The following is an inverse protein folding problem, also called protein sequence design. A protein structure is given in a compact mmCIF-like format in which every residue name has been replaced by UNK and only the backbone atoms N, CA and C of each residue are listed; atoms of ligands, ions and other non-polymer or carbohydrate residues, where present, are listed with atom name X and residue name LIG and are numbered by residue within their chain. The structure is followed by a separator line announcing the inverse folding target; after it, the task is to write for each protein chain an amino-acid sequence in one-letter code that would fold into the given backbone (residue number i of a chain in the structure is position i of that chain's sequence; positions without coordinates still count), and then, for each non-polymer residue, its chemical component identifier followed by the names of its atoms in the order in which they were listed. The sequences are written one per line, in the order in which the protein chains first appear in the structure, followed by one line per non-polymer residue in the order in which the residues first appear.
data_IF_356484306378
#
_entry.id   IF_356484306378
#
_cell.length_a   1.000
_cell.length_b   1.000
_cell.length_c   1.000
_cell.angle_alpha   90.00
_cell.angle_beta   90.00
_cell.angle_gamma   90.00
#
_symmetry.space_group_name_H-M   'P 1'
#
loop_
_entity.id
_entity.type
_entity.pdbx_description
1 polymer ?
#
# COMPACT_ATOMS: atom_id res chain seq x y z
N UNK A 1 -12.61 18.79 5.20
CA UNK A 1 -12.33 18.64 3.75
C UNK A 1 -12.48 17.63 3.18
N UNK A 2 -13.35 17.58 2.23
CA UNK A 2 -14.04 16.42 1.57
C UNK A 2 -12.86 15.59 0.16
N UNK A 3 -13.09 14.23 1.34
CA UNK A 3 -11.67 13.16 0.54
C UNK A 3 -11.65 12.79 -0.73
N UNK A 4 -13.06 13.14 -1.11
CA UNK A 4 -13.18 13.14 -2.53
C UNK A 4 -12.48 13.58 -3.63
N UNK A 5 -12.43 14.81 -3.33
CA UNK A 5 -12.00 15.45 -3.99
C UNK A 5 -10.08 15.62 -4.44
N UNK A 6 -9.60 14.85 -3.34
CA UNK A 6 -8.29 14.46 -3.37
C UNK A 6 -8.00 13.43 -4.88
N UNK A 7 -8.88 12.49 -4.62
CA UNK A 7 -8.78 11.65 -5.79
C UNK A 7 -9.07 12.25 -7.36
N UNK A 8 -8.52 12.74 -8.20
CA UNK A 8 -8.43 13.24 -9.58
C UNK A 8 -9.11 12.14 -10.16
N UNK A 9 -9.67 11.70 -11.28
CA UNK A 9 -9.27 11.27 -12.22
C UNK A 9 -7.95 10.70 -13.03
N UNK A 10 -7.26 11.36 -13.51
CA UNK A 10 -5.91 11.71 -13.37
C UNK A 10 -5.06 10.88 -12.53
N UNK A 11 -5.39 11.39 -10.97
CA UNK A 11 -4.20 10.42 -9.98
C UNK A 11 -4.76 8.93 -10.11
N UNK A 12 -5.70 8.90 -9.78
CA UNK A 12 -6.63 7.26 -10.13
C UNK A 12 -6.13 6.54 -10.86
N UNK A 13 -6.09 7.38 -12.14
CA UNK A 13 -5.56 5.79 -13.00
C UNK A 13 -4.33 6.03 -13.40
N UNK A 14 -3.61 7.06 -12.34
CA UNK A 14 -1.84 7.04 -12.19
C UNK A 14 -2.18 5.39 -10.92
N UNK A 15 -2.97 5.58 -10.24
CA UNK A 15 -2.74 4.49 -9.18
C UNK A 15 -3.17 3.31 -9.41
N UNK A 16 -4.06 2.89 -10.06
CA UNK A 16 -4.59 1.29 -10.53
C UNK A 16 -3.95 1.21 -11.74
N UNK A 17 -2.90 1.79 -12.47
CA UNK A 17 -1.64 1.22 -13.50
C UNK A 17 -0.23 1.95 -12.58
N UNK A 18 0.14 2.73 -11.60
CA UNK A 18 1.67 2.27 -11.41
C UNK A 18 1.71 2.25 -9.24
N UNK A 19 0.75 2.41 -9.02
CA UNK A 19 0.83 2.57 -7.43
C UNK A 19 -0.60 1.86 -7.21
N UNK A 20 -0.42 0.37 -6.90
CA UNK A 20 -1.73 -0.63 -6.41
C UNK A 20 -1.74 -0.34 -5.21
N UNK A 21 -1.07 0.23 -4.35
CA UNK A 21 -1.26 0.22 -2.91
C UNK A 21 -1.92 1.37 -2.01
N UNK A 22 -3.24 2.14 -2.51
CA UNK A 22 -3.83 3.31 -2.22
C UNK A 22 -3.57 4.02 -0.21
N UNK A 23 -3.18 2.93 0.13
CA UNK A 23 -2.85 2.94 2.20
C UNK A 23 -1.54 3.74 1.67
N UNK A 24 -0.42 3.42 1.16
CA UNK A 24 0.86 4.05 1.01
C UNK A 24 0.70 5.44 0.74
N UNK A 25 -0.17 6.03 -0.08
CA UNK A 25 -0.29 7.01 -0.60
C UNK A 25 -2.07 7.74 0.30
N UNK A 26 -2.25 7.45 0.97
CA UNK A 26 -3.55 8.08 1.83
C UNK A 26 -2.43 8.61 3.28
N UNK A 27 -1.62 7.47 3.94
CA UNK A 27 -0.45 7.66 4.57
C UNK A 27 0.37 8.92 4.43
N UNK A 28 0.71 9.01 3.25
CA UNK A 28 1.86 10.02 2.70
C UNK A 28 0.89 11.51 2.47
N UNK A 29 -0.07 11.80 1.94
CA UNK A 29 -0.93 13.07 1.47
C UNK A 29 -2.34 13.39 2.21
N UNK A 30 -2.72 11.99 3.04
CA UNK A 30 -4.05 12.41 3.66
C UNK A 30 -3.27 12.51 5.24
N UNK A 31 -3.61 11.48 5.93
CA UNK A 31 -3.33 11.37 7.10
C UNK A 31 -1.50 12.18 7.74
N UNK A 32 -0.73 11.97 7.05
CA UNK A 32 0.22 13.28 7.48
C UNK A 32 1.03 14.19 6.38
N UNK A 33 -0.42 14.30 5.16
CA UNK A 33 -0.44 15.29 4.77
C UNK A 33 -0.81 16.45 4.97
N UNK A 34 -1.93 16.40 4.68
CA UNK A 34 -3.34 17.36 4.37
C UNK A 34 -3.74 17.49 5.87
N UNK A 35 -3.66 16.25 6.82
CA UNK A 35 -3.78 16.27 8.20
C UNK A 35 -2.84 17.52 8.74
N UNK A 36 -1.19 17.48 8.63
CA UNK A 36 -0.10 17.84 8.90
C UNK A 36 -0.22 19.36 8.60
N UNK A 37 -0.72 20.17 7.68
CA UNK A 37 -1.27 21.23 7.44
C UNK A 37 -2.67 21.60 7.61
N UNK A 38 -3.27 20.98 8.20
CA UNK A 38 -4.69 21.75 8.88
C UNK A 38 -4.39 22.00 10.47
N UNK A 39 -3.11 21.43 11.02
CA UNK A 39 -2.74 21.49 11.88
C UNK A 39 -1.48 22.33 12.62
N UNK A 40 -0.69 22.89 11.38
CA UNK A 40 0.16 23.58 11.37
C UNK A 40 0.37 24.61 12.01
N UNK A 41 -0.68 25.09 12.12
CA UNK A 41 -0.66 26.61 13.01
C UNK A 41 -0.80 26.24 14.66
N UNK A 42 -1.14 24.92 14.98
CA UNK A 42 -1.28 24.68 16.30
C UNK A 42 -0.40 24.49 17.01
N UNK A 43 0.18 24.49 18.61
CA UNK A 43 0.86 24.38 18.66
C UNK A 43 1.61 22.75 19.23
N UNK A 44 1.58 22.01 18.49
CA UNK A 44 1.96 20.49 19.18
C UNK A 44 3.46 20.12 18.35
N UNK A 45 3.90 20.05 19.08
CA UNK A 45 5.23 18.85 19.00
C UNK A 45 5.25 17.57 17.79
N UNK A 46 4.26 16.73 18.19
CA UNK A 46 4.06 15.53 17.60
C UNK A 46 3.05 14.83 17.62
N UNK A 47 2.76 13.95 16.59
CA UNK A 47 1.66 13.85 15.80
C UNK A 47 1.44 12.13 16.53
N UNK A 48 0.80 11.74 17.20
CA UNK A 48 0.61 10.63 17.24
C UNK A 48 -0.48 9.68 16.32
N UNK A 49 -0.04 7.98 16.08
CA UNK A 49 -1.12 7.11 15.50
C UNK A 49 -0.82 6.03 15.94
N UNK A 50 -2.31 5.15 15.68
CA UNK A 50 -2.03 3.42 16.26
C UNK A 50 -1.56 3.17 14.90
N UNK A 51 -0.18 3.35 14.27
CA UNK A 51 0.41 2.63 13.21
C UNK A 51 0.94 1.83 14.36
N UNK A 52 1.27 0.21 13.53
CA UNK A 52 1.99 -0.55 14.41
C UNK A 52 3.63 -0.41 13.44
N UNK A 53 4.35 0.71 14.01
CA UNK A 53 5.51 0.90 13.81
C UNK A 53 6.49 1.51 14.35
N UNK A 54 8.02 1.89 14.40
CA UNK A 54 8.51 2.95 15.53
C UNK A 54 9.31 3.27 14.77
N UNK A 55 9.46 5.33 15.67
CA UNK A 55 10.21 5.93 14.64
C UNK A 55 11.23 6.38 15.82
N UNK A 56 12.26 6.50 15.80
CA UNK A 56 13.23 6.61 16.08
C UNK A 56 14.10 8.23 15.88
N UNK A 57 13.97 9.52 16.68
CA UNK A 57 14.07 10.80 16.59
C UNK A 57 16.10 10.51 16.97
N UNK A 58 16.86 11.35 16.06
CA UNK A 58 18.33 11.35 16.67
C UNK A 58 17.91 12.11 18.01
N UNK A 59 18.82 11.64 18.53
CA UNK A 59 19.04 12.49 20.15
C UNK A 59 20.18 13.32 20.15
N UNK A 60 20.66 13.42 19.37
CA UNK A 60 21.89 14.55 19.20
C UNK A 60 21.71 15.64 19.06
N UNK A 61 21.99 17.09 19.77
CA UNK A 61 21.43 18.63 19.59
C UNK A 61 21.71 19.01 18.10
N UNK A 62 22.12 18.09 17.29
CA UNK A 62 21.83 18.49 15.48
C UNK A 62 21.00 18.91 15.01
N UNK A 63 20.76 19.86 14.24
CA UNK A 63 19.53 19.99 14.21
C UNK A 63 18.91 19.23 12.55
N UNK A 64 19.80 18.66 12.21
CA UNK A 64 20.10 17.62 10.88
C UNK A 64 19.74 16.50 11.15
N UNK A 65 19.92 15.93 11.84
CA UNK A 65 19.86 14.21 12.10
C UNK A 65 18.66 14.26 11.41
N UNK A 66 18.58 13.29 10.82
CA UNK A 66 17.04 12.02 10.17
C UNK A 66 16.46 11.42 11.55
N UNK A 67 15.16 11.19 10.98
CA UNK A 67 14.34 10.04 12.06
C UNK A 67 14.44 8.97 11.44
N UNK A 68 14.37 7.62 11.96
CA UNK A 68 14.61 6.45 11.37
C UNK A 68 13.31 5.74 11.73
N UNK A 69 12.68 5.44 10.73
CA UNK A 69 11.39 4.31 10.57
C UNK A 69 11.64 2.98 10.99
N UNK A 70 11.61 2.42 11.81
CA UNK A 70 11.76 1.02 12.63
C UNK A 70 10.47 0.24 12.26
N UNK A 71 10.72 -1.22 12.30
CA UNK A 71 9.91 -2.05 12.43
C UNK A 71 9.11 -2.26 13.58
N UNK A 72 7.90 -2.50 13.76
CA UNK A 72 7.44 -3.03 14.79
C UNK A 72 7.82 -3.42 15.71
N UNK A 73 7.72 -4.13 16.44
CA UNK A 73 7.76 -5.16 18.01
C UNK A 73 6.93 -6.29 17.08
N UNK A 74 5.52 -6.17 17.02
CA UNK A 74 4.43 -7.53 15.49
C UNK A 74 4.40 -7.38 14.96
N UNK A 75 5.61 -8.44 14.66
CA UNK A 75 6.31 -8.35 13.14
C UNK A 75 4.96 -9.08 12.33
N UNK A 76 4.15 -9.64 12.65
CA UNK A 76 2.66 -10.02 11.82
C UNK A 76 1.90 -8.90 11.49
N UNK A 77 1.76 -7.41 12.27
CA UNK A 77 0.75 -6.32 12.32
C UNK A 77 1.98 -5.07 11.88
N UNK A 78 2.86 -5.65 11.41
CA UNK A 78 4.14 -3.99 11.32
C UNK A 78 3.42 -3.67 9.89
N UNK A 79 3.15 -2.53 10.20
CA UNK A 79 3.01 -1.15 9.02
C UNK A 79 3.88 -0.14 8.07
N UNK A 80 5.31 -0.62 8.58
CA UNK A 80 6.21 0.09 7.83
C UNK A 80 6.27 0.29 6.28
N UNK A 81 5.62 -0.73 6.15
CA UNK A 81 5.42 -0.56 4.25
C UNK A 81 4.40 0.69 3.55
N UNK A 82 3.66 0.43 4.73
CA UNK A 82 2.37 1.52 4.39
C UNK A 82 2.96 2.92 4.58
N UNK A 83 3.72 3.63 5.26
CA UNK A 83 4.96 4.28 5.91
C UNK A 83 5.89 4.78 5.34
N UNK A 84 6.50 3.77 4.09
CA UNK A 84 7.06 3.73 2.96
C UNK A 84 8.02 5.33 2.88
N UNK A 85 6.74 5.62 2.22
CA UNK A 85 6.50 6.66 1.45
C UNK A 85 6.67 8.39 2.19
N UNK A 86 6.50 8.41 3.30
CA UNK A 86 6.65 9.59 3.97
C UNK A 86 7.98 10.11 3.74
N UNK A 87 8.04 11.72 4.15
CA UNK A 87 9.38 12.60 3.68
C UNK A 87 10.33 12.86 5.29
N UNK A 88 11.11 12.75 5.33
CA UNK A 88 11.89 13.48 6.72
C UNK A 88 10.67 14.44 7.61
N UNK A 89 10.53 15.58 6.92
CA UNK A 89 9.59 16.65 7.25
C UNK A 89 8.32 15.90 8.75
N UNK A 90 7.79 15.12 7.56
CA UNK A 90 6.55 13.95 8.16
C UNK A 90 7.34 13.72 9.32
N UNK A 91 8.21 12.24 9.19
CA UNK A 91 8.78 11.44 9.96
C UNK A 91 9.16 12.28 11.39
N UNK A 92 9.70 13.00 11.12
CA UNK A 92 10.29 13.97 12.35
C UNK A 92 9.02 14.39 13.39
N UNK A 93 8.03 14.88 12.79
CA UNK A 93 6.59 15.22 13.94
C UNK A 93 6.06 13.96 14.25
N UNK A 94 5.96 12.65 13.71
CA UNK A 94 5.66 11.31 14.20
C UNK A 94 5.90 10.56 15.52
N UNK A 95 5.17 9.87 16.23
CA UNK A 95 5.32 9.01 16.92
C UNK A 95 4.43 7.90 16.89
N UNK A 96 4.74 6.65 16.82
CA UNK A 96 3.76 5.84 17.34
C UNK A 96 4.04 5.18 18.11
N UNK A 97 2.95 4.88 19.08
CA UNK A 97 3.01 4.24 20.61
C UNK A 97 2.78 3.17 20.65
N UNK A 98 2.07 2.66 19.58
CA UNK A 98 2.06 0.94 19.34
C UNK A 98 3.17 0.21 18.61
N UNK A 99 4.02 1.07 18.40
CA UNK A 99 5.37 0.62 17.66
C UNK A 99 6.14 -0.93 18.32
N UNK A 100 5.95 -1.01 20.17
CA UNK A 100 6.49 -1.16 21.10
C UNK A 100 5.60 -2.27 21.83
N UNK A 101 4.25 -3.04 21.26
CA UNK A 101 3.58 -3.74 22.06
C UNK A 101 2.93 -4.39 21.25
N UNK A 102 2.17 -5.81 21.35
CA UNK A 102 1.57 -6.85 20.19
C UNK A 102 0.04 -6.17 20.32
N UNK A 103 -0.41 -6.70 19.25
CA UNK A 103 -2.03 -6.62 19.20
C UNK A 103 -2.90 -6.82 20.06
N UNK A 104 -2.19 -8.20 20.98
CA UNK A 104 -2.82 -8.58 21.82
C UNK A 104 -2.63 -8.79 23.17
N UNK A 105 -1.44 -7.71 23.69
CA UNK A 105 -1.37 -6.38 24.47
C UNK A 105 -1.96 -5.41 24.15
N UNK A 106 -2.15 -4.89 23.25
CA UNK A 106 -2.76 -3.83 22.95
C UNK A 106 -4.59 -3.63 23.19
N UNK A 107 -5.38 -5.22 23.07
CA UNK A 107 -6.31 -5.54 22.98
C UNK A 107 -6.89 -5.89 24.72
N UNK A 108 -5.30 -6.28 25.21
CA UNK A 108 -5.70 -6.51 26.65
C UNK A 108 -5.89 -5.18 27.76
N UNK A 109 -4.63 -4.28 27.04
CA UNK A 109 -4.76 -2.70 27.79
C UNK A 109 -6.34 -2.12 27.89
N UNK A 110 -7.21 -2.15 26.26
CA UNK A 110 -7.87 -1.49 25.95
C UNK A 110 -8.97 -2.24 26.56
N UNK A 111 -9.21 -3.43 27.02
CA UNK A 111 -10.28 -4.03 28.44
C UNK A 111 -9.77 -3.88 29.79
N UNK A 112 -8.74 -3.61 30.00
CA UNK A 112 -8.48 -3.64 31.12
C UNK A 112 -8.80 -2.23 31.72
N UNK A 113 -8.50 -0.89 30.71
CA UNK A 113 -9.04 0.57 30.61
C UNK A 113 -10.51 0.92 30.33
N UNK A 114 -11.12 -0.07 30.11
CA UNK A 114 -12.75 -0.08 29.56
C UNK A 114 -12.91 0.57 28.60
N UNK A 115 -11.72 0.44 27.18
CA UNK A 115 -12.15 1.65 26.23
C UNK A 115 -13.25 1.36 25.19
N UNK A 116 -14.11 2.58 24.66
CA UNK A 116 -15.74 2.12 24.09
C UNK A 116 -14.96 1.50 22.87
N UNK A 117 -14.44 1.65 22.08
CA UNK A 117 -13.74 0.51 21.14
C UNK A 117 -12.98 -0.94 21.24
N UNK A 118 -12.66 -1.34 23.14
CA UNK A 118 -11.89 -2.37 23.21
C UNK A 118 -12.55 -3.56 22.37
N UNK A 119 -13.66 -3.80 22.15
CA UNK A 119 -14.06 -5.12 20.96
C UNK A 119 -14.41 -4.78 19.52
N UNK A 120 -14.00 -3.41 19.30
CA UNK A 120 -14.27 -2.90 17.40
C UNK A 120 -13.34 -3.73 16.96
N UNK A 121 -13.59 -4.75 15.81
CA UNK A 121 -12.60 -5.59 15.01
C UNK A 121 -11.84 -4.53 13.88
N UNK A 122 -10.60 -5.03 13.96
CA UNK A 122 -9.67 -4.83 13.08
C UNK A 122 -10.33 -4.37 11.67
N UNK A 123 -9.79 -2.63 11.25
CA UNK A 123 -10.84 -2.30 9.88
C UNK A 123 -10.30 -3.11 8.77
N UNK A 124 -10.70 -3.79 7.69
CA UNK A 124 -10.46 -4.32 6.56
C UNK A 124 -10.67 -3.81 5.22
N UNK A 125 -9.71 -3.69 4.29
CA UNK A 125 -9.58 -2.72 3.34
C UNK A 125 -9.00 -1.48 3.42
N UNK A 126 -8.99 -0.86 2.14
CA UNK A 126 -8.63 0.83 2.36
C UNK A 126 -9.23 1.21 3.01
N UNK A 127 -7.85 2.30 3.77
CA UNK A 127 -8.32 2.85 4.70
C UNK A 127 -9.42 4.37 4.74
N UNK A 128 -9.70 4.60 3.82
CA UNK A 128 -10.26 5.63 3.75
C UNK A 128 -11.57 5.57 3.17
N UNK A 129 -12.02 4.15 2.56
CA UNK A 129 -13.32 3.77 1.84
C UNK A 129 -14.37 3.19 2.60
N UNK A 130 -13.99 3.19 3.70
CA UNK A 130 -14.56 2.62 4.80
C UNK A 130 -15.41 1.39 4.68
N UNK A 131 -16.98 1.27 4.11
CA UNK A 131 -17.66 0.25 3.63
C UNK A 131 -17.72 -0.02 1.93
N UNK A 132 -17.39 1.04 1.65
CA UNK A 132 -17.43 0.86 0.07
C UNK A 132 -16.59 -0.06 -0.70
N UNK A 133 -17.22 -0.81 -1.33
CA UNK A 133 -15.83 -1.85 -2.06
C UNK A 133 -14.61 -0.90 -3.34
N UNK A 134 -13.75 -1.41 -3.44
CA UNK A 134 -12.75 -0.61 -4.03
C UNK A 134 -12.99 -0.52 -5.51
N UNK A 135 -13.27 -1.65 -6.07
CA UNK A 135 -13.96 -1.69 -7.38
C UNK A 135 -15.50 -0.74 -7.91
N UNK A 136 -15.95 -0.83 -6.78
CA UNK A 136 -16.91 0.32 -6.92
C UNK A 136 -16.69 1.62 -6.68
N UNK A 137 -16.10 2.14 -5.68
CA UNK A 137 -14.94 3.00 -5.92
C UNK A 137 -13.93 3.75 -7.24
N UNK A 138 -13.75 2.82 -7.20
CA UNK A 138 -12.47 3.07 -8.99
C UNK A 138 -13.94 2.76 -10.01
N UNK A 139 -14.96 2.60 -9.89
CA UNK A 139 -15.91 2.33 -11.11
C UNK A 139 -16.61 3.84 -11.25
N UNK A 140 -17.02 4.59 -9.89
CA UNK A 140 -17.43 5.41 -9.70
C UNK A 140 -16.57 7.23 -10.12
N UNK A 141 -15.23 7.09 -10.52
CA UNK A 141 -14.49 7.89 -10.40
C UNK A 141 -13.61 7.74 -12.01
N UNK A 142 -13.26 6.68 -12.23
CA UNK A 142 -12.60 6.56 -13.71
C UNK A 142 -13.63 5.71 -14.58
N UNK A 143 -14.96 5.24 -14.32
CA UNK A 143 -15.87 4.49 -14.79
C UNK A 143 -15.19 3.17 -15.64
N UNK A 144 -15.95 2.32 -16.39
CA UNK A 144 -15.80 0.90 -17.01
C UNK A 144 -15.35 1.07 -18.81
N UNK A 145 -14.54 0.54 -18.47
CA UNK A 145 -14.25 0.25 -20.02
C UNK A 145 -14.11 -0.74 -20.75
N UNK A 146 -15.13 -1.68 -21.41
CA UNK A 146 -14.88 -2.90 -21.87
C UNK A 146 -13.59 -3.63 -22.46
N UNK A 147 -12.88 -4.55 -22.19
CA UNK A 147 -11.78 -4.60 -23.14
C UNK A 147 -11.69 -6.13 -22.87
N UNK A 148 -10.76 -7.05 -23.33
CA UNK A 148 -10.97 -8.38 -23.77
C UNK A 148 -9.38 -9.13 -22.73
N UNK A 149 -10.33 -10.55 -22.49
CA UNK A 149 -8.80 -11.21 -21.69
C UNK A 149 -8.34 -12.17 -23.14
N UNK A 150 -7.35 -12.34 -23.24
CA UNK A 150 -6.51 -13.27 -23.81
C UNK A 150 -5.57 -14.07 -23.30
N UNK A 151 -5.57 -15.44 -23.09
CA UNK A 151 -4.49 -16.51 -22.88
C UNK A 151 -2.97 -16.27 -22.97
N UNK A 152 -2.14 -15.77 -22.37
CA UNK A 152 -0.76 -15.63 -22.25
C UNK A 152 -0.22 -16.67 -23.30
N UNK A 153 -0.09 -17.87 -23.70
CA UNK A 153 0.51 -18.72 -23.77
C UNK A 153 0.19 -18.65 -25.39
N UNK A 154 -1.25 -18.79 -26.27
CA UNK A 154 -2.08 -18.91 -27.12
C UNK A 154 -2.45 -17.76 -28.05
N UNK A 155 -2.54 -16.77 -27.03
CA UNK A 155 -3.28 -15.60 -27.12
C UNK A 155 -4.76 -15.45 -28.06
N UNK A 156 -5.85 -16.61 -27.31
CA UNK A 156 -6.98 -17.43 -27.56
C UNK A 156 -7.82 -16.37 -26.38
N UNK A 157 -8.84 -15.64 -26.96
CA UNK A 157 -9.85 -15.04 -26.48
C UNK A 157 -10.86 -15.60 -25.64
N UNK A 158 -10.23 -15.70 -24.33
CA UNK A 158 -10.72 -16.22 -23.17
C UNK A 158 -12.20 -15.28 -22.53
N UNK A 159 -12.67 -14.15 -23.11
CA UNK A 159 -13.99 -13.15 -22.57
C UNK A 159 -13.46 -12.01 -22.54
N UNK A 160 -14.54 -11.08 -22.46
CA UNK A 160 -14.51 -9.77 -21.83
C UNK A 160 -14.54 -8.89 -20.26
N UNK A 161 -13.91 -8.18 -20.30
CA UNK A 161 -13.68 -7.64 -18.63
C UNK A 161 -13.84 -6.06 -18.64
N UNK A 162 -14.33 -5.31 -17.59
CA UNK A 162 -14.83 -4.37 -17.87
C UNK A 162 -13.60 -2.84 -17.41
N UNK A 163 -12.34 -3.22 -17.67
CA UNK A 163 -11.80 -2.31 -17.50
C UNK A 163 -10.44 -2.88 -17.05
N UNK A 164 -9.32 -2.82 -17.39
CA UNK A 164 -7.78 -3.27 -16.69
C UNK A 164 -8.05 -3.05 -15.50
N UNK A 165 -7.80 -2.25 -15.01
CA UNK A 165 -7.86 -0.91 -13.78
C UNK A 165 -8.60 -2.18 -12.50
N UNK A 166 -9.19 -3.15 -12.75
CA UNK A 166 -10.54 -3.67 -11.86
C UNK A 166 -9.05 -5.12 -11.68
N UNK A 167 -7.88 -5.56 -12.12
CA UNK A 167 -7.39 -6.47 -12.37
C UNK A 167 -6.05 -6.08 -11.85
N UNK A 168 -5.55 -7.40 -10.88
CA UNK A 168 -4.19 -7.11 -10.35
C UNK A 168 -3.46 -8.24 -10.71
N UNK A 169 -2.02 -8.22 -11.36
CA UNK A 169 -1.04 -9.35 -11.58
C UNK A 169 -1.42 -10.14 -10.37
N UNK A 170 -1.40 -11.61 -10.91
CA UNK A 170 -1.54 -12.85 -9.62
C UNK A 170 -2.63 -12.90 -9.15
N UNK A 171 -3.74 -11.81 -9.29
CA UNK A 171 -5.32 -12.18 -9.39
C UNK A 171 -5.27 -13.34 -9.82
N UNK A 172 -6.03 -14.15 -8.75
CA UNK A 172 -7.06 -15.28 -9.09
C UNK A 172 -8.72 -15.49 -9.42
N UNK A 173 -8.93 -14.44 -7.96
CA UNK A 173 -10.30 -14.63 -8.04
C UNK A 173 -10.70 -13.40 -9.08
N UNK A 174 -12.61 -13.58 -9.41
CA UNK A 174 -13.21 -12.77 -10.23
C UNK A 174 -12.86 -12.63 -11.68
N UNK A 175 -11.90 -13.24 -11.83
CA UNK A 175 -11.87 -13.72 -13.58
C UNK A 175 -13.22 -14.54 -14.40
N UNK A 176 -13.61 -15.07 -13.63
CA UNK A 176 -15.18 -15.81 -14.46
C UNK A 176 -14.64 -16.42 -15.79
N UNK A 177 -13.99 -17.14 -15.89
CA UNK A 177 -13.60 -18.08 -16.73
C UNK A 177 -13.75 -19.28 -16.23
N UNK A 178 -13.95 -20.12 -17.30
CA UNK A 178 -14.23 -21.17 -17.27
C UNK A 178 -13.09 -22.41 -17.25
N UNK A 179 -12.82 -23.29 -16.96
CA UNK A 179 -11.60 -24.56 -17.02
C UNK A 179 -10.19 -23.72 -16.32
N UNK A 180 -10.78 -23.04 -15.09
CA UNK A 180 -9.67 -23.10 -14.05
C UNK A 180 -8.75 -24.03 -13.96
N UNK A 181 -7.72 -23.10 -12.56
CA UNK A 181 -7.52 -21.72 -12.41
C UNK A 181 -6.73 -21.25 -12.78
N UNK A 182 -7.60 -19.64 -13.74
CA UNK A 182 -6.42 -18.86 -13.94
C UNK A 182 -5.99 -17.93 -13.03
N UNK A 183 -4.80 -16.92 -13.52
CA UNK A 183 -4.22 -15.65 -13.27
C UNK A 183 -4.47 -15.15 -14.04
N UNK A 184 -4.78 -13.87 -13.27
CA UNK A 184 -3.66 -12.37 -14.53
C UNK A 184 -2.33 -12.47 -14.44
N UNK A 185 -1.77 -12.55 -15.65
CA UNK A 185 -0.12 -12.64 -15.92
C UNK A 185 0.29 -11.25 -16.20
N UNK A 186 -0.44 -10.67 -16.96
CA UNK A 186 -0.31 -9.48 -17.60
C UNK A 186 -1.39 -7.91 -18.32
N UNK A 187 -0.60 -6.48 -18.46
CA UNK A 187 -1.88 -5.83 -18.60
C UNK A 187 -1.73 -5.20 -19.89
N UNK A 188 -1.90 -5.08 -20.90
CA UNK A 188 -1.90 -4.19 -21.63
C UNK A 188 -2.76 -3.08 -21.63
N UNK A 189 -1.91 -2.04 -21.12
CA UNK A 189 -2.75 -0.26 -20.66
C UNK A 189 -3.20 0.46 -22.10
N UNK A 190 -2.28 0.22 -22.73
CA UNK A 190 -2.69 0.74 -24.35
C UNK A 190 -3.88 0.23 -25.13
N UNK A 191 -3.85 -0.89 -25.38
CA UNK A 191 -5.00 -1.69 -26.00
C UNK A 191 -6.27 -2.21 -25.21
N UNK A 192 -5.92 -2.02 -23.73
CA UNK A 192 -7.25 -2.62 -23.30
C UNK A 192 -7.50 -3.65 -22.83
N UNK A 193 -6.07 -4.60 -22.94
CA UNK A 193 -6.04 -5.73 -22.98
C UNK A 193 -5.43 -6.85 -21.10
N UNK A 194 -6.43 -7.93 -20.49
CA UNK A 194 -5.80 -8.39 -19.61
C UNK A 194 -5.00 -9.57 -20.65
N UNK A 195 -3.93 -10.32 -19.82
CA UNK A 195 -3.94 -11.31 -20.16
C UNK A 195 -4.14 -12.38 -19.12
N UNK A 196 -4.40 -13.48 -19.68
CA UNK A 196 -4.27 -14.66 -18.18
C UNK A 196 -3.79 -16.36 -18.24
N UNK A 197 -3.10 -16.61 -17.43
CA UNK A 197 -2.39 -18.24 -17.54
C UNK A 197 -3.14 -19.11 -17.02
N UNK A 198 -2.95 -20.22 -16.80
CA UNK A 198 -3.02 -21.78 -16.06
C UNK A 198 -2.22 -21.82 -15.30
N UNK A 199 -0.90 -21.73 -16.13
CA UNK A 199 0.45 -22.36 -16.14
C UNK A 199 1.35 -20.67 -14.83
N UNK A 200 0.60 -19.83 -14.29
CA UNK A 200 1.18 -19.09 -13.59
C UNK A 200 2.28 -18.85 -12.36
N UNK A 201 2.74 -20.59 -11.63
CA UNK A 201 3.75 -20.85 -11.16
C UNK A 201 4.84 -21.65 -11.86
N UNK A 202 5.01 -22.17 -12.88
CA UNK A 202 5.86 -22.56 -14.02
C UNK A 202 7.07 -21.98 -13.74
N UNK A 203 8.22 -22.67 -13.50
CA UNK A 203 9.28 -22.69 -13.39
C UNK A 203 9.81 -21.22 -14.39
N UNK A 204 9.45 -21.34 -15.42
CA UNK A 204 9.72 -20.64 -16.66
C UNK A 204 8.91 -19.21 -16.48
N UNK A 205 8.23 -19.20 -15.18
CA UNK A 205 7.62 -17.88 -15.32
C UNK A 205 8.37 -16.81 -13.69
N UNK A 206 8.93 -17.46 -13.02
CA UNK A 206 9.89 -16.95 -12.11
C UNK A 206 10.36 -15.85 -12.42
N UNK A 207 10.02 -15.16 -11.90
CA UNK A 207 11.27 -13.46 -12.17
C UNK A 207 12.23 -13.64 -10.72
N UNK A 208 13.04 -13.33 -11.07
CA UNK A 208 14.09 -13.11 -11.02
C UNK A 208 15.07 -12.13 -10.62
N UNK A 209 14.66 -10.99 -11.29
CA UNK A 209 15.26 -9.80 -11.72
C UNK A 209 13.67 -8.81 -11.71
N UNK A 210 13.68 -7.94 -11.57
CA UNK A 210 12.58 -6.63 -11.39
C UNK A 210 12.90 -5.50 -11.08
N UNK A 211 12.60 -4.52 -12.32
CA UNK A 211 13.28 -3.37 -12.32
C UNK A 211 12.24 -1.92 -11.36
N UNK A 212 12.87 -1.64 -10.80
CA UNK A 212 12.01 -0.31 -9.28
C UNK A 212 12.43 0.83 -9.72
N UNK A 213 11.12 1.69 -10.06
CA UNK A 213 11.22 3.16 -10.86
C UNK A 213 11.06 4.11 -9.48
N UNK A 214 11.43 4.78 -8.91
CA UNK A 214 11.31 5.62 -7.87
C UNK A 214 11.47 5.44 -6.44
N UNK A 215 12.91 4.91 -6.30
CA UNK A 215 13.49 4.88 -4.95
C UNK A 215 13.48 5.67 -4.50
N UNK A 216 12.95 5.71 -3.22
CA UNK A 216 12.79 6.66 -2.07
C UNK A 216 13.74 5.95 -0.63
N UNK A 217 14.47 7.00 -0.37
CA UNK A 217 15.60 6.43 0.69
C UNK A 217 14.69 7.62 1.88
N UNK A 218 14.33 6.82 3.27
CA UNK A 218 14.00 7.83 4.34
C UNK A 218 14.94 8.09 4.79
N UNK A 219 16.33 7.85 4.82
CA UNK A 219 17.51 8.21 5.68
C UNK A 219 18.16 9.34 4.02
N UNK A 220 18.52 10.41 4.41
CA UNK A 220 19.71 11.33 3.27
C UNK A 220 20.94 10.61 2.97
N UNK A 221 21.59 9.66 3.65
CA UNK A 221 22.40 8.87 3.52
C UNK A 221 22.09 7.89 2.38
N UNK A 222 22.26 8.63 1.04
CA UNK A 222 22.40 7.53 -0.05
C UNK A 222 23.29 7.13 -0.25
N UNK A 223 22.69 5.45 0.04
CA UNK A 223 23.71 4.17 0.43
C UNK A 223 24.81 4.31 -0.82
N UNK A 224 26.43 4.96 -0.75
CA UNK A 224 27.06 4.94 -1.93
C UNK A 224 27.96 3.76 -1.49
N UNK A 225 27.29 2.55 -0.72
CA UNK A 225 27.33 1.14 -0.21
C UNK A 225 25.63 0.35 -0.85
N UNK A 226 25.94 0.44 -2.13
CA UNK A 226 24.97 -0.96 -2.10
C UNK A 226 25.11 -2.51 -2.07
N UNK A 227 25.08 -2.40 -1.01
CA UNK A 227 25.27 -3.79 0.41
C UNK A 227 24.30 -4.28 0.33
N UNK A 228 23.89 -5.44 -0.41
CA UNK A 228 23.17 -6.69 -0.11
C UNK A 228 21.70 -6.14 -0.06
N UNK A 229 21.05 -6.09 -0.95
CA UNK A 229 19.55 -5.38 -0.40
C UNK A 229 19.19 -7.03 -0.52
N UNK A 230 18.25 -7.31 0.86
CA UNK A 230 17.62 -8.51 0.63
C UNK A 230 16.50 -7.94 0.19
N UNK A 231 15.61 -8.61 -0.47
CA UNK A 231 14.00 -8.60 -0.85
C UNK A 231 13.66 -9.59 -0.40
N UNK A 232 12.66 -9.39 0.36
CA UNK A 232 12.25 -10.60 1.05
C UNK A 232 10.11 -10.30 0.36
N UNK A 233 10.60 -11.42 -0.78
CA UNK A 233 9.15 -11.49 -0.98
C UNK A 233 7.98 -12.39 -0.21
N UNK A 234 6.99 -11.40 0.62
CA UNK A 234 5.97 -11.99 1.25
C UNK A 234 5.42 -12.57 0.22
N UNK A 235 4.30 -13.34 1.02
CA UNK A 235 3.19 -14.35 -0.43
C UNK A 235 2.62 -13.26 -1.65
N UNK A 236 2.13 -12.08 -0.72
CA UNK A 236 1.64 -11.25 -1.48
C UNK A 236 2.33 -9.46 -1.78
N UNK A 237 3.60 -9.28 -1.14
CA UNK A 237 4.04 -7.96 -1.45
C UNK A 237 5.37 -8.30 -1.76
N UNK A 238 6.33 -7.59 -2.13
CA UNK A 238 7.69 -7.77 -2.53
C UNK A 238 8.01 -6.30 -1.43
N UNK A 239 8.75 -6.37 -0.37
CA UNK A 239 9.41 -5.27 0.31
C UNK A 239 11.23 -5.75 0.00
N UNK A 240 11.50 -3.99 -0.54
CA UNK A 240 12.91 -4.03 -0.67
C UNK A 240 13.85 -3.57 0.87
#
# INVERSE_FOLDING_TARGET
MNIGRMWSPTLLTSIVVMYPNPDVLCNTRIKFGAFMDAIKSMDFDYVASGHYANVVHSCTNQVDDDSILELSQDMVKDQTYFLSHLSQVQLKRLIFPLGCISKEEVRKLATQFDLPNKDRKDSQGICFLGKIKFSEFVARHIGEEEGVILEAETGDFLGKHRGFWFYTIGQRQGLRLPGGPWYVVEKDVKNNVVFASRNYFSFDKRRRIFRVGSLRWLSRLGTDQTCHLQCQAWPWILQL
#
